data_IF_103499154910
#
_entry.id   IF_103499154910
#
_cell.length_a   1.000
_cell.length_b   1.000
_cell.length_c   1.000
_cell.angle_alpha   90.00
_cell.angle_beta   90.00
_cell.angle_gamma   90.00
#
_symmetry.space_group_name_H-M   'P 1'
#
loop_
_entity.id
_entity.type
_entity.pdbx_description
1 polymer ?
#
# COMPACT_ATOMS: atom_id res chain seq x y z
N UNK A 1 -10.28 9.06 -10.22
CA UNK A 1 -9.90 8.10 -9.09
C UNK A 1 -9.46 6.58 -10.38
N UNK A 2 -10.25 6.02 -11.64
CA UNK A 2 -9.84 5.08 -12.70
C UNK A 2 -8.08 5.42 -12.77
N UNK A 3 -8.19 6.65 -13.73
CA UNK A 3 -7.38 6.81 -14.69
C UNK A 3 -5.98 7.19 -13.85
N UNK A 4 -6.06 7.66 -12.57
CA UNK A 4 -5.10 8.09 -11.48
C UNK A 4 -4.50 6.67 -11.06
N UNK A 5 -5.02 5.19 -10.37
CA UNK A 5 -4.85 4.36 -10.42
C UNK A 5 -3.81 3.68 -11.47
N UNK A 6 -4.65 3.69 -12.45
CA UNK A 6 -4.12 2.97 -13.54
C UNK A 6 -2.91 3.63 -14.00
N UNK A 7 -3.03 4.76 -14.03
CA UNK A 7 -1.36 4.93 -14.29
C UNK A 7 -0.53 5.15 -13.06
N UNK A 8 -0.55 5.40 -11.79
CA UNK A 8 -0.04 5.47 -10.86
C UNK A 8 0.47 3.74 -10.51
N UNK A 9 -0.15 2.97 -10.59
CA UNK A 9 0.02 1.57 -10.30
C UNK A 9 0.03 0.37 -11.21
N UNK A 10 0.71 1.47 -12.08
CA UNK A 10 0.95 0.15 -13.61
C UNK A 10 1.85 -0.53 -13.72
N UNK A 11 3.35 -0.17 -12.76
CA UNK A 11 4.20 -1.05 -12.41
C UNK A 11 4.38 -0.57 -11.17
N UNK A 12 4.68 -1.60 -10.47
CA UNK A 12 4.79 -1.81 -8.61
C UNK A 12 6.14 -2.48 -8.15
N UNK A 13 7.07 -2.40 -7.80
CA UNK A 13 7.68 -2.83 -6.83
C UNK A 13 7.52 -3.00 -5.39
N UNK A 14 7.40 -4.11 -5.21
CA UNK A 14 6.96 -4.24 -3.03
C UNK A 14 8.53 -5.13 -2.93
N UNK A 15 9.15 -4.09 -1.69
CA UNK A 15 10.83 -4.12 -1.15
C UNK A 15 10.39 -5.07 0.19
N UNK A 16 10.45 -6.28 0.63
CA UNK A 16 10.62 -7.10 1.75
C UNK A 16 11.17 -5.81 2.46
N UNK A 17 11.10 -5.59 3.61
CA UNK A 17 12.07 -5.04 4.94
C UNK A 17 11.79 -5.69 6.27
N UNK A 18 13.10 -5.70 6.96
CA UNK A 18 12.60 -6.56 8.21
C UNK A 18 13.71 -5.16 9.21
N UNK A 19 13.71 -5.41 10.41
CA UNK A 19 13.96 -4.57 11.28
C UNK A 19 13.73 -4.94 12.62
N UNK A 20 15.10 -4.53 13.94
CA UNK A 20 14.52 -5.17 14.73
C UNK A 20 14.19 -4.41 15.88
N UNK A 21 13.49 -3.08 15.74
CA UNK A 21 12.89 -2.40 16.44
C UNK A 21 12.32 -1.06 15.87
N UNK A 22 11.18 -0.10 16.59
CA UNK A 22 11.13 0.85 16.16
C UNK A 22 12.71 2.03 16.10
N UNK A 23 12.94 3.08 15.06
CA UNK A 23 14.05 3.62 14.95
C UNK A 23 14.91 2.59 14.69
N UNK A 24 15.13 1.96 14.26
CA UNK A 24 16.20 1.19 13.93
C UNK A 24 16.35 1.41 12.53
N UNK A 25 17.47 0.58 11.87
CA UNK A 25 18.48 0.64 10.73
C UNK A 25 17.00 -0.21 9.74
N UNK A 26 16.79 -0.03 9.08
CA UNK A 26 16.02 -1.57 8.01
C UNK A 26 16.73 -2.29 6.84
N UNK A 27 16.37 -3.31 7.25
CA UNK A 27 17.07 -4.34 6.13
C UNK A 27 16.42 -4.77 5.10
N UNK A 28 17.29 -4.24 3.95
CA UNK A 28 16.19 -4.95 2.49
C UNK A 28 16.54 -6.16 2.54
N UNK A 29 15.60 -7.25 1.96
CA UNK A 29 15.83 -8.63 1.39
C UNK A 29 16.07 -8.42 0.31
N UNK A 30 16.89 -9.89 0.17
CA UNK A 30 17.18 -10.28 -1.21
C UNK A 30 16.64 -10.83 -2.72
N UNK A 31 15.08 -10.17 -2.19
CA UNK A 31 14.24 -10.48 -3.22
C UNK A 31 13.54 -9.31 -3.66
N UNK A 32 12.71 -8.97 -4.87
CA UNK A 32 11.28 -7.89 -4.89
C UNK A 32 10.12 -9.17 -4.94
N UNK A 33 8.97 -8.16 -4.83
CA UNK A 33 8.08 -8.50 -6.13
C UNK A 33 7.53 -7.31 -6.89
N UNK A 34 7.09 -7.76 -8.36
CA UNK A 34 6.64 -6.76 -8.91
C UNK A 34 5.25 -7.22 -9.49
N UNK A 35 4.62 -6.30 -9.27
CA UNK A 35 3.72 -6.14 -10.50
C UNK A 35 3.39 -5.30 -11.09
N UNK A 36 2.70 -5.74 -12.16
CA UNK A 36 2.50 -5.48 -13.50
C UNK A 36 1.09 -5.25 -13.78
N UNK A 37 0.68 -4.14 -14.90
CA UNK A 37 -0.87 -4.58 -15.09
C UNK A 37 -2.06 -4.04 -14.43
N UNK A 38 -1.66 -3.37 -13.44
CA UNK A 38 -3.50 -3.25 -12.57
C UNK A 38 -4.28 -2.50 -13.50
N UNK A 39 -5.58 -2.77 -13.17
CA UNK A 39 -6.78 -2.12 -13.75
C UNK A 39 -7.81 -2.32 -12.94
N UNK A 40 -9.08 -1.19 -12.88
CA UNK A 40 -9.50 -1.23 -11.67
C UNK A 40 -10.90 -2.04 -11.61
N UNK A 41 -11.03 -2.84 -12.54
CA UNK A 41 -12.10 -3.90 -12.63
C UNK A 41 -10.91 -4.88 -11.67
N UNK A 42 -9.73 -5.68 -11.46
CA UNK A 42 -9.29 -6.07 -10.12
C UNK A 42 -9.50 -5.84 -9.07
N UNK A 43 -9.22 -4.24 -8.70
CA UNK A 43 -9.68 -3.46 -7.62
C UNK A 43 -10.84 -3.53 -7.12
N UNK A 44 -11.85 -3.72 -7.82
CA UNK A 44 -13.05 -3.80 -7.66
C UNK A 44 -13.31 -5.31 -7.58
N UNK A 45 -12.72 -6.35 -8.06
CA UNK A 45 -12.89 -7.64 -7.61
C UNK A 45 -12.16 -8.07 -6.27
N UNK A 46 -11.35 -7.48 -6.12
CA UNK A 46 -10.49 -7.68 -4.73
C UNK A 46 -11.24 -7.03 -3.88
N UNK A 47 -12.10 -5.51 -3.67
CA UNK A 47 -12.91 -5.19 -2.79
C UNK A 47 -14.17 -6.02 -2.25
N UNK A 48 -15.18 -6.36 -3.47
CA UNK A 48 -15.82 -7.60 -3.39
C UNK A 48 -15.25 -8.58 -2.69
N UNK A 49 -14.62 -9.68 -3.00
CA UNK A 49 -13.90 -10.51 -2.22
C UNK A 49 -12.90 -10.25 -0.92
N UNK A 50 -13.33 -8.89 -0.35
CA UNK A 50 -12.93 -8.15 1.02
C UNK A 50 -11.44 -8.77 1.16
N UNK A 51 -10.37 -8.40 -0.25
CA UNK A 51 -9.38 -8.76 -0.23
C UNK A 51 -8.28 -7.01 -0.14
N UNK A 52 -9.44 -6.26 -0.36
CA UNK A 52 -9.07 -4.48 -0.75
C UNK A 52 -10.27 -4.53 0.36
N UNK A 53 -10.09 -3.31 1.39
CA UNK A 53 -10.80 -2.56 2.15
C UNK A 53 -10.94 -1.15 2.49
N UNK A 54 -11.66 -0.38 2.60
CA UNK A 54 -11.64 1.02 3.27
C UNK A 54 -11.00 1.07 4.39
N UNK A 55 -10.39 2.26 4.74
CA UNK A 55 -9.94 2.55 6.20
C UNK A 55 -10.23 3.74 6.23
N UNK A 56 -11.46 4.19 7.34
CA UNK A 56 -11.58 5.87 7.30
C UNK A 56 -10.89 6.21 8.55
N UNK A 57 -9.35 6.46 8.17
CA UNK A 57 -8.35 6.74 9.41
C UNK A 57 -8.64 8.28 9.51
N UNK A 58 -8.95 9.42 10.62
CA UNK A 58 -9.02 10.58 10.68
C UNK A 58 -7.55 10.56 11.85
N UNK A 59 -6.77 11.35 11.51
CA UNK A 59 -5.30 11.53 12.43
C UNK A 59 -5.96 12.92 12.74
N UNK A 60 -6.09 12.93 14.37
CA UNK A 60 -6.42 14.11 15.16
C UNK A 60 -4.81 14.03 16.07
N UNK A 61 -4.34 16.04 15.74
CA UNK A 61 -2.89 16.11 16.54
C UNK A 61 -3.34 17.16 17.20
N UNK A 62 -3.29 17.67 18.65
CA UNK A 62 -3.06 18.77 19.12
C UNK A 62 -1.40 19.53 18.95
N UNK A 63 -2.35 20.74 17.95
CA UNK A 63 -1.00 21.74 17.96
C UNK A 63 -0.50 22.59 19.44
N UNK A 64 0.48 22.08 19.67
CA UNK A 64 1.07 22.95 21.21
C UNK A 64 0.98 24.18 20.93
N UNK A 65 1.76 24.95 19.81
CA UNK A 65 2.04 26.59 20.40
C UNK A 65 0.45 27.08 20.17
N UNK A 66 -0.31 26.76 18.96
CA UNK A 66 -1.12 27.26 18.98
C UNK A 66 -2.55 26.57 19.77
N UNK A 67 -1.97 25.84 20.34
CA UNK A 67 -3.55 25.15 21.35
C UNK A 67 -5.01 24.95 20.31
N UNK A 68 -4.84 24.43 19.54
CA UNK A 68 -5.47 24.23 18.72
C UNK A 68 -5.72 22.43 18.18
N UNK A 69 -6.80 22.08 17.74
CA UNK A 69 -7.05 20.32 17.11
C UNK A 69 -6.60 20.60 16.00
N UNK A 70 -5.60 20.06 15.25
CA UNK A 70 -5.80 20.00 13.52
C UNK A 70 -5.91 18.28 13.34
N UNK A 71 -7.30 18.38 12.32
CA UNK A 71 -7.62 17.36 12.13
C UNK A 71 -7.02 16.82 10.27
N UNK A 72 -6.48 16.12 9.88
CA UNK A 72 -6.33 15.06 9.07
C UNK A 72 -6.91 14.17 8.72
N UNK A 73 -7.97 13.95 7.79
CA UNK A 73 -8.55 13.14 7.18
C UNK A 73 -7.89 12.02 6.43
N UNK A 74 -7.69 10.73 6.35
CA UNK A 74 -7.36 9.92 5.41
C UNK A 74 -8.47 9.18 5.12
N UNK A 75 -8.64 8.77 4.05
CA UNK A 75 -9.45 7.91 3.33
C UNK A 75 -8.91 7.10 2.19
N UNK A 76 -7.96 6.11 2.89
CA UNK A 76 -7.06 4.89 2.40
C UNK A 76 -7.71 3.63 1.98
N UNK A 77 -7.37 3.18 1.01
CA UNK A 77 -7.34 1.83 0.66
C UNK A 77 -6.81 0.54 0.75
N UNK A 78 -6.92 -0.43 1.70
CA UNK A 78 -5.66 -1.37 2.22
C UNK A 78 -5.63 -2.55 1.69
N UNK A 79 -4.91 -3.15 1.69
CA UNK A 79 -4.70 -4.98 1.57
C UNK A 79 -3.43 -5.21 1.84
N UNK A 80 -3.98 -6.80 2.24
CA UNK A 80 -2.78 -7.18 3.30
C UNK A 80 -1.19 -7.92 2.19
N UNK A 81 -0.28 -8.11 2.52
CA UNK A 81 0.79 -8.46 1.39
C UNK A 81 0.62 -9.63 0.88
N UNK A 82 -0.08 -10.58 1.14
CA UNK A 82 -0.29 -11.59 0.60
C UNK A 82 -1.39 -12.01 0.05
N UNK A 83 -2.37 -10.32 -0.11
CA UNK A 83 -3.19 -10.85 -1.59
C UNK A 83 -2.77 -9.44 -2.77
N UNK A 84 -1.71 -8.92 -2.32
CA UNK A 84 -0.91 -8.00 -3.04
C UNK A 84 -1.35 -8.78 -4.50
N UNK A 85 -0.84 -9.95 -5.13
CA UNK A 85 -0.83 -10.79 -6.51
C UNK A 85 -2.57 -10.33 -6.57
N UNK A 86 -3.49 -10.34 -6.92
CA UNK A 86 -4.67 -10.31 -7.12
C UNK A 86 -4.98 -8.85 -7.84
N UNK A 87 -4.06 -8.16 -7.02
CA UNK A 87 -4.35 -6.50 -8.01
C UNK A 87 -3.79 -5.89 -9.22
N UNK A 88 -2.96 -6.97 -9.94
CA UNK A 88 -1.87 -7.45 -10.71
C UNK A 88 -2.19 -8.05 -12.12
N UNK A 89 -1.99 -7.85 -12.94
CA UNK A 89 -2.28 -9.05 -13.68
C UNK A 89 -0.57 -10.29 -14.65
N UNK A 90 0.34 -9.23 -13.92
CA UNK A 90 1.27 -9.93 -13.50
C UNK A 90 1.78 -10.02 -12.24
N UNK A 91 2.09 -10.86 -11.25
CA UNK A 91 3.02 -10.81 -10.34
C UNK A 91 3.74 -12.38 -9.62
N UNK A 92 5.05 -11.42 -9.78
CA UNK A 92 6.26 -12.29 -9.76
C UNK A 92 7.51 -12.00 -8.50
N UNK A 93 8.18 -12.77 -8.19
CA UNK A 93 9.17 -12.28 -7.36
C UNK A 93 10.10 -12.70 -8.01
N UNK A 94 11.39 -12.02 -7.61
CA UNK A 94 12.46 -11.57 -8.36
C UNK A 94 13.60 -11.68 -7.16
N UNK A 95 14.21 -12.58 -7.46
CA UNK A 95 15.98 -12.70 -6.72
C UNK A 95 16.89 -11.87 -6.92
N UNK A 96 17.66 -11.21 -6.15
CA UNK A 96 18.31 -10.23 -6.22
C UNK A 96 19.97 -10.26 -5.92
N UNK A 97 20.18 -11.83 -6.13
CA UNK A 97 21.47 -12.51 -5.96
C UNK A 97 22.27 -12.65 -7.26
#
# INVERSE_FOLDING_TARGET
MLDHWKKKHAATCFIPVTTDGPGEHLRLQDHVWLGEGTRFGLFLDALQEGTVYYDPGIKATLDLDAQVWKFKRRNQFRTAGKALGGLYRSFERVDLS
#
